data_IF_776388138273
#
_entry.id   IF_776388138273
#
_cell.length_a   1.000
_cell.length_b   1.000
_cell.length_c   1.000
_cell.angle_alpha   90.00
_cell.angle_beta   90.00
_cell.angle_gamma   90.00
#
_symmetry.space_group_name_H-M   'P 1'
#
loop_
_entity.id
_entity.type
_entity.pdbx_description
1 polymer ?
#
# COMPACT_ATOMS: atom_id res chain seq x y z
N UNK A 1 -13.12 6.51 -38.00
CA UNK A 1 -12.27 6.52 -37.83
C UNK A 1 -11.69 7.33 -36.43
N UNK A 2 -12.24 7.42 -35.12
CA UNK A 2 -11.79 8.45 -34.55
C UNK A 2 -11.04 7.51 -32.95
N UNK A 3 -10.10 7.78 -32.86
CA UNK A 3 -9.92 7.25 -31.18
C UNK A 3 -10.70 7.17 -29.89
N UNK A 4 -11.44 6.51 -29.36
CA UNK A 4 -12.12 6.79 -27.97
C UNK A 4 -10.60 6.88 -27.06
N UNK A 5 -11.16 8.28 -26.81
CA UNK A 5 -10.02 8.63 -25.46
C UNK A 5 -10.60 8.60 -24.26
N UNK A 6 -10.69 6.75 -23.87
CA UNK A 6 -10.48 6.02 -22.95
C UNK A 6 -10.15 6.69 -21.80
N UNK A 7 -11.41 8.04 -21.12
CA UNK A 7 -10.68 8.22 -19.94
C UNK A 7 -10.37 7.34 -18.92
N UNK A 8 -9.04 7.07 -19.02
CA UNK A 8 -8.49 5.77 -18.09
C UNK A 8 -8.59 6.51 -16.55
N UNK A 9 -9.89 6.34 -16.11
CA UNK A 9 -10.54 6.58 -14.65
C UNK A 9 -8.66 6.23 -14.31
N UNK A 10 -8.27 7.26 -13.43
CA UNK A 10 -6.99 7.02 -12.36
C UNK A 10 -7.93 6.13 -11.67
N UNK A 11 -7.88 4.95 -11.35
CA UNK A 11 -8.37 3.99 -10.12
C UNK A 11 -6.97 4.02 -9.26
N UNK A 12 -7.16 5.15 -8.14
CA UNK A 12 -6.33 5.02 -7.21
C UNK A 12 -6.35 2.97 -6.78
N UNK A 13 -4.85 3.35 -6.65
CA UNK A 13 -4.57 1.55 -6.93
C UNK A 13 -4.82 1.34 -5.52
N UNK A 14 -5.04 1.79 -3.96
CA UNK A 14 -5.62 1.91 -2.84
C UNK A 14 -6.78 2.66 -2.26
N UNK A 15 -7.27 2.15 -1.67
CA UNK A 15 -8.94 3.11 -0.86
C UNK A 15 -8.75 3.15 -0.12
N UNK A 16 -9.45 4.08 0.82
CA UNK A 16 -9.34 4.62 2.59
C UNK A 16 -9.75 3.50 3.17
N UNK A 17 -9.18 2.77 4.01
CA UNK A 17 -9.39 1.58 4.94
C UNK A 17 -8.22 0.79 4.53
N UNK A 18 -7.49 0.80 2.99
CA UNK A 18 -6.40 -0.55 2.85
C UNK A 18 -5.54 -0.20 4.00
N UNK A 19 -4.98 -1.53 4.20
CA UNK A 19 -3.55 -1.69 4.73
C UNK A 19 -2.40 -1.67 4.24
N UNK A 20 -1.50 -0.84 4.03
CA UNK A 20 -0.13 -1.33 2.83
C UNK A 20 0.96 -0.69 4.39
N UNK A 21 1.89 -1.14 3.33
CA UNK A 21 3.52 -1.15 4.01
C UNK A 21 4.21 -0.82 3.05
N UNK A 22 5.45 0.19 3.54
CA UNK A 22 6.58 0.65 3.26
C UNK A 22 7.27 -0.60 2.43
N UNK A 23 7.56 0.08 1.14
CA UNK A 23 8.68 -0.33 0.18
C UNK A 23 9.72 -1.07 1.10
N UNK A 24 10.63 -2.29 0.92
CA UNK A 24 11.76 -2.57 1.55
C UNK A 24 12.80 -1.62 1.90
N UNK A 25 12.96 -0.52 0.48
CA UNK A 25 14.06 0.59 0.86
C UNK A 25 13.72 1.77 2.13
N UNK A 26 12.50 1.66 2.40
CA UNK A 26 11.72 2.14 3.79
C UNK A 26 12.23 1.55 5.12
N UNK A 27 12.79 1.87 5.58
CA UNK A 27 13.45 1.30 7.61
C UNK A 27 11.76 1.69 7.89
N UNK A 28 10.43 1.71 7.54
CA UNK A 28 9.30 1.46 8.27
C UNK A 28 9.14 0.36 8.14
N UNK A 29 8.77 -0.35 9.31
CA UNK A 29 8.43 -1.99 9.52
C UNK A 29 6.60 -1.60 10.47
N UNK A 30 6.41 -0.57 10.36
CA UNK A 30 4.51 -0.52 10.75
C UNK A 30 3.93 -0.34 9.55
N UNK A 31 2.60 -1.17 9.74
CA UNK A 31 1.58 -1.14 8.66
C UNK A 31 0.91 0.05 9.29
N UNK A 32 0.64 0.80 7.63
CA UNK A 32 -0.20 1.90 7.56
C UNK A 32 -1.38 1.82 7.16
N UNK A 33 -2.28 2.11 7.64
CA UNK A 33 -4.15 2.55 7.20
C UNK A 33 -4.09 3.64 6.10
N UNK A 34 -4.73 3.84 5.13
CA UNK A 34 -4.67 4.55 3.96
C UNK A 34 -5.86 5.35 4.66
N UNK A 35 -5.94 6.68 4.64
CA UNK A 35 -6.79 7.50 5.17
C UNK A 35 -7.86 8.11 4.22
N UNK A 36 -6.84 8.84 3.30
CA UNK A 36 -7.69 9.13 1.96
C UNK A 36 -6.40 9.41 0.72
N UNK A 37 -7.13 9.51 -0.41
CA UNK A 37 -5.58 9.63 -1.69
C UNK A 37 -5.65 10.93 -2.18
N UNK A 38 -4.66 11.58 -2.00
CA UNK A 38 -5.00 12.88 -2.44
C UNK A 38 -4.08 13.10 -4.54
N UNK A 39 -4.11 14.40 -4.95
CA UNK A 39 -4.16 14.58 -5.95
C UNK A 39 -2.71 14.68 -6.31
N UNK A 40 -2.15 13.61 -7.30
CA UNK A 40 -0.08 13.71 -7.20
C UNK A 40 0.28 12.41 -6.65
N UNK A 41 -1.13 11.35 -6.64
CA UNK A 41 -0.53 10.13 -6.77
C UNK A 41 0.11 9.75 -4.97
N UNK A 42 -0.69 10.74 -4.21
CA UNK A 42 -0.49 11.19 -2.68
C UNK A 42 -1.30 10.01 -2.06
N UNK A 43 -0.81 8.87 -1.14
CA UNK A 43 -1.67 8.92 -0.21
C UNK A 43 -1.38 9.05 1.03
N UNK A 44 -2.90 9.78 1.51
CA UNK A 44 -2.57 10.21 3.23
C UNK A 44 -2.49 8.98 3.70
N UNK A 45 -2.06 8.68 5.13
CA UNK A 45 -2.22 7.52 5.72
C UNK A 45 -2.45 8.21 6.93
N UNK A 46 -3.25 6.68 7.96
CA UNK A 46 -3.85 7.15 8.99
C UNK A 46 -3.11 8.22 10.19
N UNK A 47 -1.64 7.69 10.13
CA UNK A 47 -0.52 8.22 10.85
C UNK A 47 -0.01 10.14 10.53
N UNK A 48 -0.95 10.06 9.39
CA UNK A 48 -0.58 11.34 8.99
C UNK A 48 0.44 11.68 8.01
N UNK A 49 1.56 10.92 7.49
CA UNK A 49 2.16 10.36 6.53
C UNK A 49 1.69 10.57 5.06
N UNK A 50 2.18 11.20 4.11
CA UNK A 50 1.90 11.32 2.93
C UNK A 50 2.92 10.14 2.08
N UNK A 51 2.10 9.32 1.68
CA UNK A 51 3.23 8.04 0.76
C UNK A 51 2.84 7.87 -0.72
N UNK A 52 3.86 8.22 -1.64
CA UNK A 52 3.44 7.81 -2.75
C UNK A 52 3.00 6.43 -3.25
N UNK A 53 2.20 6.15 -4.47
CA UNK A 53 1.95 5.03 -4.99
C UNK A 53 3.09 4.02 -5.03
N UNK A 54 4.36 4.56 -5.38
CA UNK A 54 5.48 3.77 -5.76
C UNK A 54 6.35 3.49 -4.65
N UNK A 55 6.07 4.24 -3.55
CA UNK A 55 6.67 3.89 -1.98
C UNK A 55 5.82 2.97 -1.14
N UNK A 56 4.97 2.28 -1.41
CA UNK A 56 3.95 1.81 -0.06
C UNK A 56 3.29 0.21 -1.52
N UNK A 57 2.72 -0.69 -0.43
CA UNK A 57 2.82 -1.89 -1.76
C UNK A 57 1.55 -2.71 -0.26
N UNK A 58 0.32 -3.67 -0.76
CA UNK A 58 -0.58 -3.91 0.15
C UNK A 58 0.18 -5.04 1.09
N UNK A 59 -0.16 -4.29 2.62
CA UNK A 59 0.28 -5.80 3.66
C UNK A 59 -0.19 -6.77 3.00
N UNK A 60 0.45 -7.92 3.26
CA UNK A 60 0.49 -9.50 2.72
C UNK A 60 -0.51 -9.74 4.13
N UNK A 61 -1.29 -11.11 4.03
CA UNK A 61 -1.98 -11.75 5.17
C UNK A 61 -0.99 -12.13 6.21
N UNK A 62 0.09 -13.10 6.38
CA UNK A 62 0.97 -12.51 7.48
C UNK A 62 1.24 -11.20 8.10
N UNK A 63 1.59 -10.66 7.84
CA UNK A 63 1.79 -8.99 7.94
C UNK A 63 0.70 -8.23 8.72
N UNK A 64 -0.76 -8.39 8.21
CA UNK A 64 -1.87 -8.06 8.72
C UNK A 64 -2.04 -8.80 9.76
N UNK A 65 -1.73 -10.08 10.11
CA UNK A 65 -2.15 -10.97 11.35
C UNK A 65 -1.04 -10.87 12.43
N UNK A 66 -0.11 -10.45 12.26
CA UNK A 66 1.04 -10.42 13.09
C UNK A 66 1.02 -8.56 13.09
N UNK A 67 0.17 -7.48 12.90
CA UNK A 67 -0.03 -6.26 13.35
C UNK A 67 1.34 -5.50 12.71
N UNK A 68 2.47 -6.06 12.13
CA UNK A 68 3.39 -5.76 11.23
C UNK A 68 4.46 -5.68 10.76
N UNK A 69 5.13 -5.02 10.03
CA UNK A 69 5.88 -5.63 8.25
C UNK A 69 6.70 -6.88 8.72
N UNK A 70 7.04 -7.99 8.34
CA UNK A 70 7.37 -9.24 8.30
C UNK A 70 8.73 -8.85 7.17
N UNK A 71 9.71 -9.84 8.16
CA UNK A 71 10.88 -9.65 6.83
C UNK A 71 10.59 -10.87 6.26
N UNK A 72 11.48 -10.70 4.94
CA UNK A 72 11.25 -11.47 3.72
C UNK A 72 11.08 -13.06 4.47
N UNK A 73 12.12 -13.66 5.25
CA UNK A 73 12.34 -15.01 6.06
C UNK A 73 11.15 -15.07 6.95
N UNK A 74 10.48 -14.42 7.24
CA UNK A 74 9.08 -14.24 8.27
C UNK A 74 8.11 -14.12 7.53
N UNK A 75 7.54 -13.94 6.41
CA UNK A 75 6.60 -14.02 5.55
C UNK A 75 6.80 -15.50 5.01
N UNK A 76 8.00 -15.90 4.56
CA UNK A 76 8.00 -17.14 3.98
C UNK A 76 7.62 -18.67 4.38
N UNK A 77 8.20 -18.21 5.67
CA UNK A 77 7.65 -19.06 7.10
C UNK A 77 5.75 -19.08 7.41
N UNK A 78 5.67 -18.34 7.25
CA UNK A 78 3.84 -17.76 7.53
C UNK A 78 2.72 -18.11 6.28
N UNK A 79 3.83 -18.22 5.27
CA UNK A 79 2.57 -18.99 4.11
C UNK A 79 2.43 -20.26 4.00
N UNK A 80 3.76 -20.72 4.87
CA UNK A 80 4.08 -22.43 4.50
C UNK A 80 2.91 -23.20 5.53
N UNK A 81 2.54 -22.57 6.82
CA UNK A 81 1.83 -23.48 7.98
C UNK A 81 0.18 -23.23 7.68
#
# INVERSE_FOLDING_TARGET
>A
MTPNLSHENYISKFMKGDVVVFMNHIKINNLQTVKAYQPNDLYLLENGQLAKENEIRSATLPELFHKRRLDEIEQSIAEVS
#
